data_IF_020608557167
#
_entry.id   IF_020608557167
#
_cell.length_a   1.000
_cell.length_b   1.000
_cell.length_c   1.000
_cell.angle_alpha   90.00
_cell.angle_beta   90.00
_cell.angle_gamma   90.00
#
_symmetry.space_group_name_H-M   'P 1'
#
loop_
_entity.id
_entity.type
_entity.pdbx_description
1 polymer ?
#
# COMPACT_ATOMS: atom_id res chain seq x y z
N UNK A 1 -8.77 -7.36 -29.51
CA UNK A 1 -7.68 -7.49 -28.44
C UNK A 1 -8.53 -6.99 -27.28
N UNK A 2 -8.76 -8.15 -26.31
CA UNK A 2 -9.13 -8.45 -25.43
C UNK A 2 -8.51 -7.31 -24.14
N UNK A 3 -8.54 -6.41 -23.72
CA UNK A 3 -7.69 -5.93 -22.94
C UNK A 3 -8.72 -5.41 -21.46
N UNK A 4 -8.62 -5.83 -20.39
CA UNK A 4 -8.63 -5.63 -19.00
C UNK A 4 -7.91 -4.83 -18.40
N UNK A 5 -8.30 -4.07 -17.78
CA UNK A 5 -7.50 -2.98 -16.26
C UNK A 5 -8.59 -3.43 -14.93
N UNK A 6 -7.96 -4.11 -14.04
CA UNK A 6 -8.55 -3.97 -12.96
C UNK A 6 -7.75 -2.78 -11.98
N UNK A 7 -8.15 -2.06 -11.24
CA UNK A 7 -8.16 -1.41 -10.98
C UNK A 7 -9.06 -1.00 -9.08
N UNK A 8 -8.19 -0.01 -8.61
CA UNK A 8 -8.83 0.41 -7.34
C UNK A 8 -8.94 1.82 -7.53
N UNK A 9 -9.43 2.73 -6.80
CA UNK A 9 -10.25 3.89 -7.28
C UNK A 9 -9.09 5.32 -6.44
N UNK A 10 -8.28 4.64 -5.66
CA UNK A 10 -7.23 5.64 -5.20
C UNK A 10 -6.01 5.67 -5.54
N UNK A 11 -5.73 4.29 -6.50
CA UNK A 11 -4.45 4.13 -6.54
C UNK A 11 -3.82 4.69 -7.74
N UNK A 12 -2.55 5.72 -7.60
CA UNK A 12 -2.20 6.72 -8.68
C UNK A 12 -1.91 5.61 -9.81
N UNK A 13 -0.86 4.72 -9.35
CA UNK A 13 -0.29 3.59 -10.21
C UNK A 13 -1.55 3.10 -11.24
N UNK A 14 -2.86 2.72 -10.95
CA UNK A 14 -3.89 2.58 -11.63
C UNK A 14 -4.80 4.02 -12.66
N UNK A 15 -4.36 5.12 -11.87
CA UNK A 15 -4.71 6.29 -12.91
C UNK A 15 -3.23 6.34 -13.90
N UNK A 16 -2.56 6.09 -13.46
CA UNK A 16 -1.41 6.34 -14.80
C UNK A 16 -1.31 5.17 -15.84
N UNK A 17 -1.95 3.69 -15.75
CA UNK A 17 -2.53 2.36 -16.83
C UNK A 17 -3.16 3.39 -17.69
N UNK A 18 -4.46 3.85 -17.06
CA UNK A 18 -5.69 4.30 -17.63
C UNK A 18 -5.08 5.29 -18.19
N UNK A 19 -4.53 6.51 -18.14
CA UNK A 19 -4.36 7.59 -18.92
C UNK A 19 -2.99 7.32 -19.50
N UNK A 20 -2.39 6.25 -19.68
CA UNK A 20 -1.12 5.49 -20.89
C UNK A 20 -2.46 4.87 -21.82
N UNK A 21 -2.77 4.07 -21.62
CA UNK A 21 -4.09 3.44 -22.64
C UNK A 21 -4.85 4.64 -23.20
N UNK A 22 -5.13 5.42 -22.47
CA UNK A 22 -5.96 6.08 -23.41
C UNK A 22 -5.69 7.60 -24.10
N UNK A 23 -4.07 7.64 -23.99
CA UNK A 23 -3.46 8.62 -24.96
C UNK A 23 -2.89 7.78 -25.76
N UNK A 24 -3.34 6.64 -26.11
CA UNK A 24 -2.71 5.72 -27.29
C UNK A 24 -3.84 5.21 -27.88
N UNK A 25 -4.80 5.67 -27.56
CA UNK A 25 -6.74 5.38 -28.34
C UNK A 25 -6.96 4.05 -28.09
N UNK A 26 -6.66 2.93 -26.96
CA UNK A 26 -6.44 1.69 -26.81
C UNK A 26 -8.03 1.73 -25.75
N UNK A 27 -8.99 0.94 -26.44
CA UNK A 27 -10.09 0.37 -25.86
C UNK A 27 -10.05 -0.80 -24.89
N UNK A 28 -10.47 -0.24 -23.72
CA UNK A 28 -10.35 -1.11 -22.89
C UNK A 28 -11.28 -1.65 -21.63
N UNK A 29 -11.73 -2.73 -21.18
CA UNK A 29 -12.48 -2.33 -19.83
C UNK A 29 -11.71 -2.42 -19.01
N UNK A 30 -12.38 -1.45 -17.85
CA UNK A 30 -12.19 -0.90 -16.98
C UNK A 30 -13.22 -1.31 -15.52
N UNK A 31 -12.32 -2.31 -14.89
CA UNK A 31 -13.10 -2.82 -13.62
C UNK A 31 -12.62 -2.25 -12.20
N UNK A 32 -13.28 -1.05 -11.38
CA UNK A 32 -13.01 -0.42 -10.25
C UNK A 32 -13.45 -1.80 -9.15
N UNK A 33 -12.34 -1.99 -8.61
CA UNK A 33 -13.10 -3.59 -7.69
C UNK A 33 -13.32 -2.78 -6.39
N UNK A 34 -13.26 -1.34 -5.77
CA UNK A 34 -13.44 -1.07 -4.36
C UNK A 34 -14.75 -0.27 -4.39
N UNK A 35 -15.13 -0.35 -5.69
CA UNK A 35 -16.69 0.61 -6.08
C UNK A 35 -17.63 -0.35 -6.61
N UNK A 36 -17.23 -1.98 -6.32
CA UNK A 36 -18.17 -2.67 -6.56
C UNK A 36 -18.51 -3.44 -5.15
N UNK A 37 -19.75 -4.09 -4.97
CA UNK A 37 -20.84 -4.95 -4.00
C UNK A 37 -20.91 -6.31 -4.47
N UNK A 38 -20.86 -6.88 -3.24
CA UNK A 38 -21.21 -8.09 -3.08
C UNK A 38 -20.43 -8.88 -4.33
N UNK A 39 -21.26 -10.19 -4.42
CA UNK A 39 -20.98 -11.21 -5.44
C UNK A 39 -20.23 -10.82 -6.50
N UNK A 40 -20.24 -9.40 -7.34
CA UNK A 40 -19.93 -8.32 -8.53
C UNK A 40 -18.18 -8.50 -7.43
N UNK A 41 -18.37 -7.66 -6.83
CA UNK A 41 -16.93 -7.34 -6.15
C UNK A 41 -16.37 -8.94 -5.78
N UNK A 42 -16.52 -10.00 -5.07
CA UNK A 42 -15.91 -11.29 -5.24
C UNK A 42 -15.54 -11.94 -6.53
N UNK A 43 -16.51 -11.71 -7.30
CA UNK A 43 -16.04 -12.09 -8.65
C UNK A 43 -14.70 -11.49 -9.52
N UNK A 44 -14.35 -10.79 -9.42
CA UNK A 44 -13.56 -9.40 -9.96
C UNK A 44 -12.70 -9.44 -8.72
N UNK A 45 -12.61 -9.62 -7.73
CA UNK A 45 -11.35 -9.97 -6.55
C UNK A 45 -10.73 -11.29 -7.15
N UNK A 46 -11.72 -12.11 -7.28
CA UNK A 46 -11.01 -13.50 -8.16
C UNK A 46 -10.39 -13.85 -9.01
N UNK A 47 -11.15 -12.90 -10.03
CA UNK A 47 -10.28 -13.10 -11.34
C UNK A 47 -9.53 -12.33 -11.11
N UNK A 48 -9.09 -11.18 -11.27
CA UNK A 48 -7.98 -10.38 -10.96
C UNK A 48 -6.94 -11.15 -10.13
N UNK A 49 -6.92 -11.64 -9.10
CA UNK A 49 -6.00 -12.85 -8.52
C UNK A 49 -5.53 -14.05 -9.13
N UNK A 50 -6.95 -14.66 -9.71
CA UNK A 50 -6.39 -15.76 -10.49
C UNK A 50 -5.28 -15.77 -11.52
N UNK A 51 -5.55 -14.24 -12.67
CA UNK A 51 -4.87 -13.69 -13.39
C UNK A 51 -3.10 -12.99 -13.21
N UNK A 52 -3.15 -13.01 -11.53
CA UNK A 52 -2.02 -12.23 -10.99
C UNK A 52 -1.25 -12.83 -10.12
N UNK A 53 -2.06 -13.86 -9.62
CA UNK A 53 -1.67 -14.68 -8.10
C UNK A 53 -1.17 -13.76 -7.20
N UNK A 54 -1.83 -11.84 -7.25
CA UNK A 54 -1.60 -11.58 -5.74
C UNK A 54 -2.73 -10.45 -6.15
N UNK A 55 -2.63 -9.39 -4.94
CA UNK A 55 -3.74 -8.51 -4.57
C UNK A 55 -3.89 -6.94 -4.59
N UNK A 56 -2.50 -6.66 -5.33
CA UNK A 56 -2.38 -5.25 -5.58
C UNK A 56 -2.61 -4.84 -7.19
N UNK A 57 -2.46 -3.63 -6.88
CA UNK A 57 -3.09 -2.90 -8.44
C UNK A 57 -2.28 -1.52 -8.57
N UNK A 58 -2.72 -1.44 -10.10
CA UNK A 58 -3.34 -2.20 -11.11
C UNK A 58 -2.71 -3.45 -11.65
N UNK A 59 -3.68 -4.29 -12.35
CA UNK A 59 -3.38 -5.54 -12.70
C UNK A 59 -4.24 -5.53 -14.71
N UNK A 60 -3.24 -5.27 -15.56
CA UNK A 60 -3.58 -5.33 -16.60
C UNK A 60 -3.53 -6.75 -17.33
N UNK A 61 -4.82 -7.45 -17.99
CA UNK A 61 -4.44 -8.79 -19.04
C UNK A 61 -4.76 -8.21 -20.36
N UNK A 62 -3.83 -8.61 -20.94
CA UNK A 62 -3.56 -8.47 -22.96
C UNK A 62 -3.86 -9.58 -23.28
N UNK A 63 -4.91 -9.81 -24.01
CA UNK A 63 -4.67 -11.14 -24.85
C UNK A 63 -4.21 -12.76 -24.27
N UNK A 64 -4.27 -12.92 -22.94
CA UNK A 64 -3.90 -13.84 -22.18
C UNK A 64 -2.52 -13.67 -21.55
N UNK A 65 -2.06 -12.30 -21.48
CA UNK A 65 -0.99 -11.94 -20.88
C UNK A 65 -0.97 -10.88 -19.46
N UNK A 66 -0.90 -11.36 -18.62
CA UNK A 66 -0.87 -10.29 -17.24
C UNK A 66 0.28 -9.65 -17.17
N UNK A 67 0.12 -8.19 -16.95
CA UNK A 67 0.88 -6.92 -16.74
C UNK A 67 0.46 -6.70 -15.55
N UNK A 68 1.59 -6.58 -14.25
CA UNK A 68 1.30 -5.93 -13.01
C UNK A 68 1.85 -4.69 -12.74
N UNK A 69 1.05 -3.63 -12.17
CA UNK A 69 1.47 -2.52 -12.38
C UNK A 69 1.32 -1.25 -13.26
N UNK A 70 2.80 -0.39 -13.03
CA UNK A 70 2.82 0.53 -14.38
C UNK A 70 4.23 -0.31 -14.59
N UNK A 71 3.98 -0.78 -15.78
CA UNK A 71 5.59 -0.93 -16.62
C UNK A 71 5.26 -0.71 -18.07
N UNK A 72 5.46 0.30 -18.11
CA UNK A 72 5.25 0.84 -19.17
C UNK A 72 6.41 0.17 -20.54
N UNK A 73 7.45 -0.15 -20.31
CA UNK A 73 8.35 -0.64 -21.29
C UNK A 73 7.15 -1.92 -21.67
N UNK A 74 6.73 -3.35 -20.90
CA UNK A 74 6.14 -3.71 -21.60
C UNK A 74 4.43 -4.26 -21.74
N UNK A 75 3.90 -3.26 -21.43
CA UNK A 75 2.55 -2.32 -21.89
C UNK A 75 2.89 -2.23 -23.23
N UNK A 76 3.98 -1.50 -23.88
CA UNK A 76 4.02 -0.78 -25.31
C UNK A 76 4.56 -1.52 -26.14
N UNK A 77 5.55 -3.21 -25.29
CA UNK A 77 6.12 -4.32 -26.04
C UNK A 77 4.57 -5.38 -26.61
N UNK A 78 3.75 -5.32 -25.39
CA UNK A 78 2.46 -6.21 -25.94
C UNK A 78 1.43 -5.35 -26.68
N UNK A 79 1.61 -4.11 -26.37
CA UNK A 79 0.36 -3.09 -27.37
C UNK A 79 0.80 -2.51 -28.85
N UNK A 80 2.32 -3.03 -29.62
CA UNK A 80 2.84 -2.71 -30.21
C UNK A 80 3.10 -1.52 -30.63
N UNK A 81 3.09 -0.45 -29.54
CA UNK A 81 3.66 0.61 -29.41
C UNK A 81 4.77 1.13 -29.33
N UNK A 82 5.33 2.49 -30.06
CA UNK A 82 6.39 2.54 -30.35
C UNK A 82 7.43 2.84 -29.06
N UNK A 83 8.38 2.67 -28.58
CA UNK A 83 9.42 3.06 -27.72
C UNK A 83 9.53 4.81 -27.18
N UNK A 84 9.12 4.56 -25.82
CA UNK A 84 9.17 6.02 -25.30
C UNK A 84 10.02 7.35 -25.65
N UNK A 85 11.12 7.17 -26.23
CA UNK A 85 12.57 8.31 -26.49
C UNK A 85 11.74 8.74 -27.81
N UNK A 86 10.75 7.83 -29.09
CA UNK A 86 10.72 7.98 -30.17
C UNK A 86 9.10 8.92 -29.88
N UNK A 87 8.45 8.42 -29.11
CA UNK A 87 7.67 9.12 -28.63
C UNK A 87 7.46 10.93 -28.00
N UNK A 88 8.49 10.89 -27.38
CA UNK A 88 8.78 12.22 -26.87
C UNK A 88 9.20 12.85 -27.73
N UNK A 89 10.07 12.70 -28.51
CA UNK A 89 10.42 13.33 -29.65
C UNK A 89 9.50 13.91 -30.55
N UNK A 90 8.06 13.72 -30.56
CA UNK A 90 7.12 13.73 -31.29
C UNK A 90 6.23 14.57 -30.68
N UNK A 91 6.51 14.02 -29.10
CA UNK A 91 5.22 15.51 -28.24
C UNK A 91 5.92 16.43 -28.15
N UNK A 92 6.98 16.52 -28.23
CA UNK A 92 7.73 18.14 -27.77
C UNK A 92 7.54 19.10 -28.90
N UNK A 93 6.42 18.83 -29.99
CA UNK A 93 5.87 19.74 -30.81
C UNK A 93 4.22 20.49 -29.87
N UNK A 94 3.71 19.84 -29.31
CA UNK A 94 2.45 20.61 -28.80
C UNK A 94 2.02 20.31 -27.30
N UNK A 95 2.31 21.44 -27.54
CA UNK A 95 1.80 22.04 -25.26
C UNK A 95 0.42 22.30 -25.13
N UNK A 96 0.40 22.14 -24.14
CA UNK A 96 -1.27 22.61 -23.73
C UNK A 96 -1.09 23.01 -22.30
N UNK A 97 -2.07 24.57 -22.17
CA UNK A 97 -2.00 25.17 -21.08
C UNK A 97 -3.17 24.29 -19.95
N UNK A 98 -2.82 24.13 -18.97
CA UNK A 98 -3.82 24.27 -17.75
C UNK A 98 -3.84 25.87 -17.35
N UNK A 99 -5.94 25.89 -17.04
CA UNK A 99 -6.35 27.02 -16.32
C UNK A 99 -7.01 26.78 -14.88
N UNK A 100 -7.49 27.74 -14.33
CA UNK A 100 -6.98 27.91 -12.68
C UNK A 100 -8.62 27.74 -12.23
N UNK A 101 -8.05 27.80 -10.70
CA UNK A 101 -9.41 28.05 -9.56
C UNK A 101 -9.45 27.50 -8.68
N UNK A 102 -9.83 27.92 -7.58
CA UNK A 102 -9.60 26.78 -6.35
C UNK A 102 -10.75 27.63 -5.59
N UNK A 103 -11.71 27.15 -4.56
CA UNK A 103 -12.61 27.72 -3.86
C UNK A 103 -12.43 27.62 -2.14
N UNK A 104 -13.44 28.18 -1.70
CA UNK A 104 -12.99 27.92 -0.24
C UNK A 104 -12.96 26.46 0.33
N UNK A 105 -13.27 25.46 -0.12
CA UNK A 105 -13.89 23.69 0.04
C UNK A 105 -12.53 23.35 0.35
N UNK A 106 -11.75 23.78 -0.48
CA UNK A 106 -10.19 23.75 -0.77
C UNK A 106 -9.07 24.12 -0.07
N UNK A 107 -9.34 24.86 1.05
CA UNK A 107 -8.76 25.29 1.84
C UNK A 107 -8.24 24.47 3.16
N UNK A 108 -9.82 23.54 3.80
CA UNK A 108 -9.88 23.09 4.54
C UNK A 108 -9.20 21.53 4.19
N UNK A 109 -9.49 21.56 2.56
CA UNK A 109 -8.76 20.13 2.34
C UNK A 109 -7.09 20.45 2.25
N UNK A 110 -6.71 21.49 1.66
CA UNK A 110 -5.27 21.73 1.47
C UNK A 110 -4.41 21.71 3.05
N UNK A 111 -4.93 22.40 3.98
CA UNK A 111 -4.62 22.58 5.32
C UNK A 111 -4.30 21.18 5.85
N UNK A 112 -5.57 19.64 5.45
CA UNK A 112 -5.27 18.22 5.82
C UNK A 112 -4.48 17.92 4.91
N UNK A 113 -3.96 18.02 4.17
CA UNK A 113 -3.01 17.86 2.74
C UNK A 113 -1.66 18.22 3.49
N UNK A 114 -1.86 19.06 3.76
CA UNK A 114 -0.01 19.86 4.08
C UNK A 114 0.22 19.06 5.76
N UNK A 115 -0.60 18.87 6.69
CA UNK A 115 -0.69 18.43 7.67
C UNK A 115 -0.32 16.98 7.56
N UNK A 116 -1.11 16.43 6.65
CA UNK A 116 -0.65 15.07 6.27
C UNK A 116 0.56 14.73 5.64
N UNK A 117 1.15 15.60 4.61
CA UNK A 117 2.14 15.58 3.66
C UNK A 117 3.34 16.10 5.03
N UNK A 118 3.61 16.96 5.47
CA UNK A 118 4.46 16.94 6.75
C UNK A 118 4.71 15.92 7.89
N UNK A 119 3.69 15.36 8.44
CA UNK A 119 3.61 14.32 8.99
C UNK A 119 4.46 12.76 7.98
N UNK A 120 4.29 12.97 6.94
CA UNK A 120 4.67 11.55 5.87
C UNK A 120 6.21 12.21 5.68
N UNK A 121 6.47 13.54 5.78
CA UNK A 121 7.93 14.15 4.92
C UNK A 121 8.75 13.71 6.40
N UNK A 122 8.25 14.23 7.93
CA UNK A 122 8.59 13.33 8.89
C UNK A 122 9.63 12.02 9.39
N UNK A 123 8.12 11.34 8.56
CA UNK A 123 8.63 9.75 9.05
C UNK A 123 9.26 9.45 7.69
N UNK A 124 9.37 9.68 6.99
CA UNK A 124 10.46 9.90 5.85
C UNK A 124 11.87 10.16 6.28
N UNK A 125 11.98 11.17 6.74
CA UNK A 125 13.16 11.80 7.36
C UNK A 125 13.81 11.28 8.68
N UNK A 126 13.14 10.82 9.23
CA UNK A 126 13.58 10.11 10.51
C UNK A 126 14.01 8.43 10.21
N UNK A 127 13.97 8.10 9.40
CA UNK A 127 14.33 6.88 8.55
C UNK A 127 15.57 6.45 7.09
N UNK A 128 16.18 8.08 7.23
CA UNK A 128 16.60 8.39 6.14
C UNK A 128 16.17 8.46 5.02
N UNK A 129 15.05 9.23 4.74
CA UNK A 129 14.20 8.89 2.94
C UNK A 129 13.72 10.32 2.93
N UNK A 130 13.59 10.43 1.86
CA UNK A 130 12.67 11.29 1.02
C UNK A 130 11.06 10.67 0.90
N UNK A 131 10.15 12.09 0.66
CA UNK A 131 8.96 11.82 0.14
C UNK A 131 9.31 11.74 -1.35
N UNK A 132 8.33 11.45 -2.43
CA UNK A 132 8.39 11.65 -4.06
C UNK A 132 8.84 12.96 -4.29
N UNK A 133 9.92 13.58 -5.14
CA UNK A 133 10.11 15.24 -5.66
C UNK A 133 9.00 15.53 -6.29
N UNK A 134 8.02 14.86 -7.09
CA UNK A 134 7.06 14.70 -7.82
C UNK A 134 5.45 15.09 -7.20
N UNK A 135 5.24 16.07 -7.15
CA UNK A 135 4.36 17.51 -6.30
C UNK A 135 3.01 16.33 -6.95
N UNK A 136 2.53 16.02 -8.26
CA UNK A 136 1.59 15.34 -8.96
C UNK A 136 1.17 14.17 -8.03
N UNK A 137 2.30 13.25 -8.23
CA UNK A 137 2.25 11.72 -7.23
C UNK A 137 2.02 12.23 -6.00
N UNK A 138 2.77 12.64 -5.35
CA UNK A 138 2.22 12.94 -4.16
C UNK A 138 1.10 13.39 -3.36
N UNK A 139 0.50 14.09 -4.69
CA UNK A 139 -1.11 15.02 -4.29
C UNK A 139 -1.87 14.01 -4.72
N UNK A 140 -1.71 12.68 -5.72
CA UNK A 140 -2.56 11.82 -6.20
C UNK A 140 -2.60 10.76 -5.14
N UNK A 141 -1.54 10.30 -4.49
CA UNK A 141 -0.94 9.37 -3.18
C UNK A 141 -1.81 9.70 -1.67
N UNK A 142 -1.73 11.20 -1.55
CA UNK A 142 -2.43 11.73 0.04
C UNK A 142 -3.26 12.28 -0.43
N UNK A 143 -4.22 12.09 -1.73
CA UNK A 143 -5.58 12.43 -1.85
C UNK A 143 -6.19 10.77 -1.87
N UNK A 144 -5.76 9.81 -2.26
CA UNK A 144 -5.89 8.45 -1.80
C UNK A 144 -6.12 7.91 -0.35
N UNK A 145 -4.68 8.51 0.32
CA UNK A 145 -4.68 8.26 1.84
C UNK A 145 -6.04 8.58 2.67
N UNK A 146 -6.29 10.30 2.14
CA UNK A 146 -7.58 10.59 2.71
C UNK A 146 -9.04 9.96 2.46
N UNK A 147 -9.06 9.91 1.08
CA UNK A 147 -10.17 8.73 0.99
C UNK A 147 -10.41 7.44 1.65
N UNK A 148 -9.21 6.74 2.26
CA UNK A 148 -9.22 5.40 2.57
C UNK A 148 -9.36 5.77 4.02
N UNK A 149 -8.68 6.83 4.89
CA UNK A 149 -9.13 6.82 5.86
C UNK A 149 -10.53 7.39 6.20
N UNK A 150 -11.14 8.52 5.28
CA UNK A 150 -12.61 8.52 5.53
C UNK A 150 -13.49 7.06 5.03
N UNK A 151 -13.18 6.58 4.46
CA UNK A 151 -13.65 4.81 4.38
C UNK A 151 -13.96 3.61 5.34
N UNK A 152 -12.20 3.81 6.05
CA UNK A 152 -11.90 2.72 6.86
C UNK A 152 -11.46 3.53 7.92
N UNK A 153 -11.36 4.34 8.45
CA UNK A 153 -10.90 5.34 9.46
C UNK A 153 -9.72 4.80 9.84
N UNK A 154 -8.69 4.64 8.77
CA UNK A 154 -7.34 4.47 8.59
C UNK A 154 -6.82 4.71 7.60
N UNK A 155 -5.51 5.17 7.34
CA UNK A 155 -4.65 5.92 6.33
C UNK A 155 -4.11 4.25 5.35
N UNK A 156 -5.22 3.70 5.09
CA UNK A 156 -4.58 2.08 3.76
C UNK A 156 -3.46 2.91 2.81
N UNK A 157 -3.15 1.78 2.34
CA UNK A 157 -2.26 1.96 1.71
C UNK A 157 -2.71 2.05 -0.16
N UNK A 158 -2.96 3.34 -0.89
CA UNK A 158 -4.08 3.53 -2.00
C UNK A 158 -3.47 2.89 -3.05
N UNK A 159 -2.56 1.80 -2.98
CA UNK A 159 -2.24 1.07 -4.20
C UNK A 159 -2.51 -0.15 -3.90
N UNK A 160 -2.68 -0.89 -2.05
CA UNK A 160 -3.37 -1.88 -2.07
C UNK A 160 -4.85 -2.57 -1.92
N UNK A 161 -5.49 -2.86 -2.11
CA UNK A 161 -6.83 -3.28 -1.81
C UNK A 161 -7.24 -3.75 -0.15
N UNK A 162 -7.74 -2.48 0.56
CA UNK A 162 -8.18 -3.22 1.68
C UNK A 162 -9.44 -3.84 1.96
N UNK A 163 -9.58 -4.40 2.98
CA UNK A 163 -10.34 -5.37 3.75
C UNK A 163 -12.00 -4.77 3.99
N UNK A 164 -11.25 -3.50 5.19
CA UNK A 164 -11.89 -2.28 5.66
C UNK A 164 -11.68 -3.09 7.25
N UNK A 165 -11.45 -3.80 7.83
CA UNK A 165 -10.79 -4.53 8.78
C UNK A 165 -9.23 -4.44 9.20
N UNK A 166 -9.53 -3.31 10.47
CA UNK A 166 -8.28 -3.02 10.54
C UNK A 166 -7.22 -4.07 11.11
N UNK A 167 -7.56 -5.46 11.78
CA UNK A 167 -6.88 -6.29 11.57
C UNK A 167 -5.94 -7.25 10.84
N UNK A 168 -6.50 -6.86 9.81
CA UNK A 168 -6.21 -7.57 8.69
C UNK A 168 -5.48 -6.73 7.40
N UNK A 169 -5.69 -5.50 7.63
CA UNK A 169 -5.45 -4.45 7.16
C UNK A 169 -4.09 -3.38 8.02
N UNK A 170 -3.59 -3.76 8.87
CA UNK A 170 -2.67 -3.23 9.47
C UNK A 170 -1.46 -3.22 9.40
N UNK A 171 -0.58 -4.24 8.35
CA UNK A 171 0.25 -4.50 7.18
C UNK A 171 0.41 -3.35 6.30
N UNK A 172 -0.45 -2.94 6.07
CA UNK A 172 -0.80 -1.92 4.49
C UNK A 172 -1.30 -0.28 5.17
N UNK A 173 -1.56 0.11 6.33
CA UNK A 173 -1.54 1.45 6.84
C UNK A 173 -0.62 1.95 6.52
N UNK A 174 -0.55 3.21 5.84
CA UNK A 174 0.61 4.26 5.85
C UNK A 174 1.55 4.47 6.70
N UNK A 175 2.94 4.73 7.04
CA UNK A 175 3.53 4.09 6.31
C UNK A 175 3.36 2.66 6.27
N UNK A 176 3.49 1.70 5.17
CA UNK A 176 2.96 0.19 5.51
C UNK A 176 4.31 -0.27 5.82
N UNK A 177 4.09 -1.99 6.47
CA UNK A 177 4.90 -2.45 7.19
C UNK A 177 6.18 -3.38 6.06
N UNK A 178 6.13 -3.07 4.80
CA UNK A 178 7.22 -3.37 3.58
C UNK A 178 7.91 -1.87 3.41
N UNK A 179 6.99 -0.79 3.58
CA UNK A 179 7.87 0.81 3.24
C UNK A 179 8.98 0.44 3.12
N UNK A 180 10.01 0.84 4.23
CA UNK A 180 11.54 1.25 4.02
C UNK A 180 12.04 -0.06 3.37
N UNK A 181 11.51 -1.25 3.97
CA UNK A 181 12.73 -2.60 3.32
C UNK A 181 12.46 -2.01 1.34
N UNK A 182 11.23 -1.91 0.87
CA UNK A 182 11.55 -1.57 -0.21
C UNK A 182 12.31 -0.59 -0.99
N UNK A 183 12.01 0.70 -0.27
CA UNK A 183 12.95 1.79 -0.26
C UNK A 183 14.16 1.33 -0.60
N UNK A 184 14.83 0.86 0.43
CA UNK A 184 16.22 0.47 0.48
C UNK A 184 16.92 -0.48 -0.40
N UNK A 185 15.70 -1.42 -0.42
CA UNK A 185 16.11 -2.68 -2.09
C UNK A 185 16.02 -1.71 -3.12
N UNK A 186 14.60 -1.23 -3.58
CA UNK A 186 14.39 -0.85 -4.71
C UNK A 186 14.24 0.47 -4.88
N UNK A 187 14.98 1.47 -4.37
CA UNK A 187 15.05 3.02 -3.92
C UNK A 187 13.57 3.45 -3.91
N UNK A 188 12.53 3.16 -3.74
CA UNK A 188 10.84 3.77 -3.48
C UNK A 188 9.94 2.35 -2.75
N UNK A 189 9.07 2.96 -2.18
CA UNK A 189 8.60 1.97 -1.62
C UNK A 189 6.99 1.72 -2.61
N UNK A 190 6.55 0.59 -2.20
CA UNK A 190 5.26 -0.12 -3.37
C UNK A 190 4.53 1.30 -4.16
N UNK A 191 4.23 2.01 -3.79
CA UNK A 191 3.08 3.51 -3.99
C UNK A 191 3.99 4.62 -4.52
N UNK A 192 5.05 4.31 -4.58
CA UNK A 192 6.77 5.58 -4.62
C UNK A 192 6.24 6.77 -4.16
N UNK A 193 5.68 6.54 -2.82
CA UNK A 193 5.53 8.53 -2.11
C UNK A 193 6.75 7.85 -1.13
N UNK A 194 7.40 7.06 -0.83
CA UNK A 194 8.95 7.24 -0.10
C UNK A 194 9.93 6.90 -0.92
N UNK A 195 11.00 7.56 -1.01
CA UNK A 195 11.96 7.45 -1.90
C UNK A 195 13.42 7.68 -1.34
N UNK A 196 14.56 6.84 -2.39
CA UNK A 196 15.56 7.07 -1.53
C UNK A 196 16.32 7.77 -2.47
N UNK A 197 17.97 8.57 -2.41
CA UNK A 197 18.11 9.62 -3.20
C UNK A 197 18.93 8.88 -4.56
N UNK A 198 18.84 7.47 -4.29
CA UNK A 198 19.67 6.92 -5.71
C UNK A 198 18.24 6.75 -6.86
N UNK A 199 16.70 6.93 -6.00
CA UNK A 199 16.01 7.09 -6.84
C UNK A 199 15.77 8.15 -7.46
N UNK A 200 15.27 9.08 -6.63
CA UNK A 200 15.56 11.06 -7.21
C UNK A 200 16.89 11.17 -7.99
N UNK A 201 17.63 10.61 -8.00
CA UNK A 201 19.14 11.09 -8.98
C UNK A 201 18.89 9.83 -10.00
N UNK A 202 18.06 8.82 -10.13
CA UNK A 202 17.89 8.45 -11.31
C UNK A 202 18.45 7.11 -11.69
N UNK A 203 18.63 6.26 -10.42
CA UNK A 203 19.79 5.05 -10.72
C UNK A 203 19.29 4.10 -11.64
N UNK A 204 19.83 4.08 -12.74
CA UNK A 204 19.46 3.36 -13.53
C UNK A 204 19.49 1.84 -13.15
N UNK A 205 20.03 1.12 -12.45
CA UNK A 205 20.22 -0.21 -11.76
C UNK A 205 18.59 0.04 -10.95
N UNK A 206 17.68 0.61 -10.55
CA UNK A 206 16.51 0.62 -9.59
C UNK A 206 15.38 -0.16 -10.83
N UNK A 207 14.75 -0.89 -10.26
CA UNK A 207 14.01 -1.77 -11.05
C UNK A 207 12.69 -0.83 -11.62
N UNK A 208 12.23 -1.05 -13.00
CA UNK A 208 11.43 -0.07 -13.45
C UNK A 208 9.86 -0.15 -12.80
N UNK A 209 9.70 -1.57 -12.12
CA UNK A 209 8.60 -2.44 -12.06
C UNK A 209 8.96 -3.08 -10.58
N UNK A 210 7.89 -2.47 -9.70
CA UNK A 210 8.11 -2.93 -8.22
C UNK A 210 7.08 -3.93 -7.79
N UNK A 211 7.23 -5.58 -7.52
CA UNK A 211 6.86 -6.28 -7.01
C UNK A 211 6.09 -6.27 -5.56
N UNK A 212 5.05 -6.58 -5.60
CA UNK A 212 4.47 -6.33 -4.10
C UNK A 212 5.36 -7.26 -2.94
N UNK A 213 5.69 -6.68 -2.56
CA UNK A 213 6.26 -7.82 -1.28
C UNK A 213 5.01 -8.67 -0.08
N UNK A 214 4.19 -7.53 -0.13
CA UNK A 214 3.25 -8.39 0.59
C UNK A 214 2.51 -9.73 0.44
N UNK A 215 2.66 -10.14 -0.92
CA UNK A 215 1.92 -10.73 -1.65
C UNK A 215 3.22 -12.37 -2.03
N UNK A 216 4.78 -11.92 -1.89
CA UNK A 216 5.97 -12.44 -2.26
C UNK A 216 6.26 -12.69 -0.55
N UNK A 217 6.21 -11.88 0.18
CA UNK A 217 6.19 -12.63 1.73
C UNK A 217 5.90 -14.04 1.89
N UNK A 218 6.56 -14.55 1.40
CA UNK A 218 5.97 -16.23 2.14
C UNK A 218 6.05 -16.86 3.49
N UNK A 219 5.86 -15.69 4.46
CA UNK A 219 6.05 -14.98 5.95
C UNK A 219 4.40 -15.61 6.27
N UNK A 220 3.23 -15.39 5.38
CA UNK A 220 2.17 -15.91 6.14
C UNK A 220 2.10 -17.20 6.08
N UNK A 221 2.84 -17.74 5.49
CA UNK A 221 2.87 -19.53 5.72
C UNK A 221 4.03 -20.35 6.57
N UNK A 222 4.94 -19.66 6.22
CA UNK A 222 6.35 -19.80 7.15
C UNK A 222 6.30 -19.46 8.82
N UNK A 223 5.95 -18.27 8.67
CA UNK A 223 5.81 -17.32 10.46
C UNK A 223 5.43 -18.30 11.24
N UNK A 224 4.20 -19.38 11.04
CA UNK A 224 3.19 -20.23 11.87
C UNK A 224 4.29 -21.17 12.17
N UNK A 225 5.05 -21.43 11.13
CA UNK A 225 5.78 -22.58 11.77
C UNK A 225 7.17 -22.47 12.45
N UNK A 226 7.85 -21.46 11.92
CA UNK A 226 9.45 -21.27 12.86
C UNK A 226 8.77 -20.42 13.80
N UNK A 227 8.13 -19.84 14.12
CA UNK A 227 7.86 -19.43 15.79
C UNK A 227 7.69 -19.99 16.57
N UNK A 228 7.28 -21.35 15.93
CA UNK A 228 7.05 -22.55 17.16
C UNK A 228 8.34 -23.20 17.21
N UNK A 229 9.29 -23.24 16.23
CA UNK A 229 10.58 -24.08 16.93
C UNK A 229 11.45 -23.04 17.14
N UNK A 230 11.30 -21.44 17.14
CA UNK A 230 12.02 -20.61 18.00
C UNK A 230 12.07 -20.41 19.74
N UNK A 231 10.79 -20.62 19.74
CA UNK A 231 9.83 -20.19 21.27
C UNK A 231 10.85 -21.75 22.16
N UNK A 232 10.72 -22.73 21.28
CA UNK A 232 10.92 -24.10 22.36
C UNK A 232 12.58 -23.82 22.50
N UNK A 233 13.46 -23.75 21.95
CA UNK A 233 15.24 -22.99 22.16
C UNK A 233 15.20 -21.99 22.99
N UNK A 234 14.33 -21.37 22.98
CA UNK A 234 14.86 -20.24 24.21
C UNK A 234 14.71 -19.94 25.32
N UNK A 235 12.83 -21.20 25.69
CA UNK A 235 12.51 -21.11 27.06
C UNK A 235 13.80 -21.85 28.09
N UNK A 236 14.50 -22.91 27.20
CA UNK A 236 15.27 -23.75 27.92
C UNK A 236 16.41 -23.08 28.70
N UNK A 237 16.67 -21.62 28.65
CA UNK A 237 18.32 -21.41 29.02
C UNK A 237 18.43 -19.39 29.42
N UNK A 238 17.51 -19.14 29.80
CA UNK A 238 17.02 -17.54 30.00
C UNK A 238 16.28 -17.65 31.43
N UNK A 239 17.66 -17.16 32.85
CA UNK A 239 16.79 -16.62 33.68
C UNK A 239 15.84 -15.99 33.49
N UNK A 240 14.69 -16.79 35.08
CA UNK A 240 13.55 -15.52 35.01
C UNK A 240 13.84 -14.50 35.53
N UNK A 241 14.07 -13.69 34.76
CA UNK A 241 13.95 -11.73 34.86
C UNK A 241 12.35 -11.58 35.30
N UNK A 242 11.86 -11.49 36.42
CA UNK A 242 10.54 -10.40 36.52
C UNK A 242 10.36 -9.32 36.01
N UNK A 243 9.37 -9.39 34.79
CA UNK A 243 9.70 -7.87 34.32
C UNK A 243 7.74 -7.53 34.48
N UNK A 244 7.98 -6.31 35.05
CA UNK A 244 6.39 -5.53 35.32
C UNK A 244 6.56 -4.99 34.33
N UNK A 245 5.28 -5.51 32.88
CA UNK A 245 4.54 -4.71 31.70
C UNK A 245 3.50 -3.55 31.78
N UNK A 246 3.52 -2.57 32.09
CA UNK A 246 2.43 -1.63 32.11
C UNK A 246 2.34 -2.03 30.58
N UNK A 247 1.08 -2.09 30.40
CA UNK A 247 0.50 -1.37 28.82
C UNK A 247 -0.57 -0.41 29.14
N UNK A 248 -0.40 0.70 28.86
CA UNK A 248 -1.27 1.56 28.73
C UNK A 248 -2.28 1.81 27.03
N UNK A 249 -3.93 0.70 27.40
CA UNK A 249 -4.81 0.70 26.15
C UNK A 249 -5.05 2.21 25.82
N UNK A 250 -4.10 2.71 25.36
CA UNK A 250 -4.58 4.20 24.06
C UNK A 250 -6.08 4.29 23.57
N UNK A 251 -6.91 4.82 24.20
CA UNK A 251 -8.19 5.27 23.82
C UNK A 251 -8.61 5.37 22.30
N UNK A 252 -8.30 4.28 21.84
CA UNK A 252 -9.19 4.45 20.31
C UNK A 252 -10.46 3.69 20.18
N UNK A 253 -10.28 2.32 21.00
CA UNK A 253 -11.32 1.44 20.79
C UNK A 253 -12.67 2.38 21.82
N UNK A 254 -13.70 2.50 20.91
CA UNK A 254 -14.98 3.06 21.23
C UNK A 254 -15.79 2.12 22.02
N UNK A 255 -15.67 0.67 21.53
CA UNK A 255 -16.44 0.02 22.33
C UNK A 255 -16.07 -0.75 23.67
N UNK A 256 -16.66 -0.78 24.95
CA UNK A 256 -16.39 -1.34 25.49
C UNK A 256 -16.53 -2.71 25.70
N UNK A 257 -17.34 -3.61 24.53
CA UNK A 257 -17.01 -5.49 24.50
C UNK A 257 -15.73 -5.21 24.07
N UNK A 258 -15.23 -4.70 23.07
CA UNK A 258 -14.28 -4.79 22.40
C UNK A 258 -13.06 -4.28 23.04
N UNK A 259 -13.25 -3.50 24.12
CA UNK A 259 -11.93 -3.65 25.51
C UNK A 259 -12.25 -4.89 26.28
N UNK A 260 -13.11 -5.78 26.10
CA UNK A 260 -13.28 -6.49 27.46
C UNK A 260 -12.71 -7.58 26.47
N UNK A 261 -13.19 -7.94 25.33
CA UNK A 261 -12.91 -9.14 24.58
C UNK A 261 -11.22 -8.68 24.41
N UNK A 262 -10.32 -7.72 23.88
CA UNK A 262 -9.20 -7.62 23.68
C UNK A 262 -8.27 -7.95 25.43
N UNK A 263 -8.98 -7.52 26.94
CA UNK A 263 -8.54 -8.14 27.80
C UNK A 263 -8.09 -9.13 28.15
N UNK A 264 -9.75 -9.96 27.85
CA UNK A 264 -9.96 -11.33 27.84
C UNK A 264 -8.88 -12.32 26.98
N UNK A 265 -8.41 -11.97 25.58
CA UNK A 265 -7.40 -12.48 24.56
C UNK A 265 -6.44 -12.41 25.51
N UNK A 266 -5.44 -11.20 26.21
CA UNK A 266 -5.03 -11.05 26.83
C UNK A 266 -4.34 -11.70 28.08
N UNK A 267 -5.36 -11.53 28.64
CA UNK A 267 -4.76 -12.63 29.61
C UNK A 267 -5.06 -14.11 29.64
N UNK A 268 -5.37 -14.40 28.71
CA UNK A 268 -5.11 -15.82 28.46
C UNK A 268 -3.60 -16.03 27.80
N UNK A 269 -3.47 -15.45 26.96
CA UNK A 269 -1.91 -15.28 26.66
C UNK A 269 -1.34 -15.33 27.73
N UNK A 270 -1.11 -14.65 28.34
CA UNK A 270 -0.44 -14.04 29.82
C UNK A 270 -0.47 -15.28 31.06
N UNK A 271 -1.79 -15.76 31.37
CA UNK A 271 -2.04 -17.35 31.04
C UNK A 271 -1.06 -18.44 30.54
N UNK A 272 -0.88 -18.43 29.52
CA UNK A 272 -0.41 -19.68 28.16
C UNK A 272 1.17 -19.71 28.87
N UNK A 273 1.43 -18.19 28.80
CA UNK A 273 2.75 -17.83 29.07
C UNK A 273 3.44 -17.93 30.63
N UNK A 274 2.80 -18.53 31.47
CA UNK A 274 3.12 -18.93 32.69
C UNK A 274 3.78 -17.46 33.40
N UNK A 275 3.01 -15.85 33.38
CA UNK A 275 3.27 -14.74 33.70
C UNK A 275 2.34 -14.51 34.94
N UNK A 276 2.39 -14.19 36.17
CA UNK A 276 2.03 -14.67 37.36
C UNK A 276 0.67 -13.10 36.86
N UNK A 277 -0.69 -13.47 37.33
CA UNK A 277 -1.82 -12.67 36.95
C UNK A 277 -1.20 -11.60 37.90
N UNK A 278 -1.28 -11.49 38.94
CA UNK A 278 -0.77 -9.98 39.73
C UNK A 278 0.81 -9.42 39.71
N UNK A 279 1.03 -9.55 38.49
CA UNK A 279 1.98 -8.87 37.59
C UNK A 279 1.45 -8.23 35.80
N UNK A 280 0.09 -8.57 35.93
CA UNK A 280 -0.63 -7.92 35.24
C UNK A 280 -1.84 -6.91 35.67
N UNK A 281 -1.19 -5.26 35.28
CA UNK A 281 -2.45 -4.30 35.62
C UNK A 281 -2.77 -3.46 34.38
N UNK A 282 -3.97 -3.89 34.33
CA UNK A 282 -5.17 -3.44 33.29
C UNK A 282 -6.06 -2.11 33.23
N UNK A 283 -5.42 -1.08 33.26
CA UNK A 283 -6.45 0.31 33.51
C UNK A 283 -6.85 0.53 31.74
#
# INVERSE_FOLDING_TARGET
MDIRVYRISTCHWCDKVESFLKRHDINCRTIVIDLLAGDEQEKAISESYHLSKQRSFPVTYIDGTCVIGFHESRLRHLLKLPSRRVEQEESELEGVKGDTSVLLKDREKLETFEKMRDWLEREAKSHGYAINPDQKVVEEILTGLAVNEKRYGYKACPCRLATGKYQMDCDIICPCSYCYLDVEKNGRCYCSLFVSDRFVSGDPSLPEYLPDTREHSGVLEKSAGVIKEGIAKVAVETPQTLYKIHMKVIGFMQDLADKNKAREDFLKIAEELDVPSSSVQCD
#
